data_IF_870597993599
#
_entry.id   IF_870597993599
#
_cell.length_a   1.000
_cell.length_b   1.000
_cell.length_c   1.000
_cell.angle_alpha   90.00
_cell.angle_beta   90.00
_cell.angle_gamma   90.00
#
_symmetry.space_group_name_H-M   'P 1'
#
loop_
_entity.id
_entity.type
_entity.pdbx_description
1 polymer ?
#
# COMPACT_ATOMS: atom_id res chain seq x y z
N UNK A 1 9.28 78.67 -0.91
CA UNK A 1 10.08 77.37 -0.05
C UNK A 1 10.86 77.23 -0.05
N UNK A 2 11.69 76.51 1.21
CA UNK A 2 12.63 76.19 1.70
C UNK A 2 13.80 75.62 1.19
N UNK A 3 15.24 76.13 1.22
CA UNK A 3 16.44 75.96 1.35
C UNK A 3 16.98 74.50 0.83
N UNK A 4 17.98 74.86 0.13
CA UNK A 4 19.91 75.08 0.18
C UNK A 4 19.90 73.85 1.82
N UNK A 5 21.12 72.97 1.28
CA UNK A 5 22.89 73.14 1.46
C UNK A 5 22.87 71.76 1.24
N UNK A 6 24.58 71.79 0.48
CA UNK A 6 25.54 71.21 0.80
C UNK A 6 26.25 71.01 1.65
N UNK A 7 27.07 69.81 2.67
CA UNK A 7 28.03 69.66 3.09
C UNK A 7 28.27 68.58 3.69
N UNK A 8 29.59 67.61 2.84
CA UNK A 8 30.25 66.91 3.49
C UNK A 8 30.43 66.54 5.11
N UNK A 9 30.87 65.46 5.89
CA UNK A 9 31.86 65.64 6.38
C UNK A 9 32.16 64.24 7.25
N UNK A 10 33.51 63.57 7.22
CA UNK A 10 33.81 62.44 7.79
C UNK A 10 33.63 62.67 9.41
N UNK A 11 33.44 61.01 9.77
CA UNK A 11 33.63 60.71 11.04
C UNK A 11 34.30 59.14 11.22
N UNK A 12 35.79 59.72 11.20
CA UNK A 12 36.43 57.97 11.52
C UNK A 12 36.30 57.73 13.25
N UNK A 13 35.60 56.48 13.79
CA UNK A 13 35.61 56.02 14.92
C UNK A 13 36.53 54.65 14.74
N UNK A 14 37.82 54.76 15.42
CA UNK A 14 38.77 53.71 15.85
C UNK A 14 38.28 53.05 16.85
N UNK A 15 37.41 51.89 16.69
CA UNK A 15 37.84 50.60 18.14
C UNK A 15 38.48 49.45 18.03
N UNK A 16 38.93 49.00 18.71
CA UNK A 16 40.19 48.48 19.37
C UNK A 16 39.74 47.10 19.19
N UNK A 17 41.11 46.21 18.53
CA UNK A 17 40.84 44.83 18.99
C UNK A 17 40.98 44.11 20.40
N UNK A 18 40.13 43.45 20.42
CA UNK A 18 40.01 41.91 20.99
C UNK A 18 39.82 41.10 20.64
N UNK A 19 40.88 40.08 20.81
CA UNK A 19 40.89 38.95 20.78
C UNK A 19 40.42 38.11 21.86
N UNK A 20 39.86 36.80 22.06
CA UNK A 20 39.40 36.17 23.10
C UNK A 20 40.18 34.78 22.34
N UNK A 21 40.03 33.86 23.62
CA UNK A 21 40.86 32.37 23.12
C UNK A 21 40.47 31.61 22.56
N UNK A 22 41.10 30.39 21.63
CA UNK A 22 40.29 29.41 21.50
C UNK A 22 39.97 28.67 23.00
N UNK A 23 38.88 27.63 23.31
CA UNK A 23 38.95 26.96 24.29
C UNK A 23 38.21 25.34 23.44
N UNK A 24 39.51 24.99 23.32
CA UNK A 24 39.33 23.50 23.10
C UNK A 24 38.21 22.40 24.17
N UNK A 25 36.96 21.94 23.60
CA UNK A 25 36.17 20.65 23.84
C UNK A 25 36.90 19.40 23.57
N UNK A 26 37.95 18.94 23.65
CA UNK A 26 38.36 17.52 23.42
C UNK A 26 37.39 16.19 24.81
N UNK A 27 37.53 15.80 24.52
CA UNK A 27 37.32 14.41 24.98
C UNK A 27 35.55 13.88 25.35
N UNK A 28 35.00 12.64 25.31
CA UNK A 28 35.59 11.78 24.51
C UNK A 28 34.22 10.89 24.14
N UNK A 29 34.36 9.38 23.27
CA UNK A 29 33.59 8.63 23.70
C UNK A 29 31.76 8.83 23.03
N UNK A 30 32.06 8.63 21.77
CA UNK A 30 31.29 7.03 21.34
C UNK A 30 31.55 6.86 19.81
N UNK A 31 31.91 5.56 19.52
CA UNK A 31 31.60 5.17 18.68
C UNK A 31 30.13 4.28 18.11
N UNK A 32 29.44 5.06 17.28
CA UNK A 32 28.89 3.99 16.22
C UNK A 32 28.74 4.56 15.38
N UNK A 33 29.39 3.61 14.46
CA UNK A 33 29.38 3.37 13.11
C UNK A 33 27.98 3.41 13.11
N UNK A 34 27.10 3.85 12.21
CA UNK A 34 25.46 3.31 11.37
C UNK A 34 26.39 2.96 10.39
N UNK A 35 26.27 1.51 10.79
CA UNK A 35 25.93 0.60 9.69
C UNK A 35 24.41 0.47 9.68
N UNK A 36 23.93 1.05 8.75
CA UNK A 36 22.35 0.66 8.41
C UNK A 36 22.76 -0.25 7.35
N UNK A 37 22.40 -1.44 7.18
CA UNK A 37 22.06 -2.24 6.22
C UNK A 37 20.67 -2.72 6.23
N UNK A 38 20.10 -2.15 5.88
CA UNK A 38 18.84 -2.42 5.70
C UNK A 38 18.87 -3.90 4.04
N UNK A 39 19.41 -4.31 4.27
CA UNK A 39 19.37 -5.65 3.20
C UNK A 39 18.39 -6.03 3.00
N UNK A 40 16.94 -5.34 3.04
CA UNK A 40 15.38 -6.08 2.84
C UNK A 40 15.04 -6.05 1.28
N UNK A 41 15.54 -6.71 0.42
CA UNK A 41 15.42 -7.57 -0.90
C UNK A 41 14.31 -8.31 -0.32
N UNK A 42 12.64 -7.87 -0.06
CA UNK A 42 11.68 -8.77 0.38
C UNK A 42 11.52 -8.92 -0.88
N UNK A 43 12.02 -10.85 -0.96
CA UNK A 43 11.58 -11.37 -1.90
C UNK A 43 9.70 -11.55 -1.47
N UNK A 44 9.18 -11.27 -1.80
CA UNK A 44 7.51 -10.90 -1.77
C UNK A 44 6.81 -12.22 -2.32
N UNK A 45 6.71 -12.76 -1.30
CA UNK A 45 5.92 -14.15 -1.46
C UNK A 45 5.18 -14.55 -2.48
N UNK A 46 5.18 -15.52 -3.76
CA UNK A 46 4.04 -15.86 -4.00
C UNK A 46 3.10 -16.78 -3.69
N UNK A 47 2.75 -16.63 -1.94
CA UNK A 47 1.89 -17.56 -1.44
C UNK A 47 0.81 -16.78 -1.10
N UNK A 48 -0.24 -17.16 -1.66
CA UNK A 48 -1.61 -16.84 -1.31
C UNK A 48 -2.14 -16.16 0.36
N UNK A 49 -2.36 -15.27 0.51
CA UNK A 49 -2.99 -14.79 1.70
C UNK A 49 -4.47 -14.46 1.69
N UNK A 50 -5.34 -14.75 2.86
CA UNK A 50 -6.21 -14.52 2.65
C UNK A 50 -7.08 -13.57 3.77
N UNK A 51 -7.96 -12.73 3.14
CA UNK A 51 -8.93 -11.91 3.91
C UNK A 51 -10.22 -12.88 4.77
N UNK A 52 -10.76 -11.86 6.54
CA UNK A 52 -12.19 -12.72 7.13
C UNK A 52 -12.93 -12.27 5.73
N UNK A 53 -12.81 -11.76 4.82
CA UNK A 53 -14.34 -11.35 3.60
C UNK A 53 -13.94 -12.21 2.46
N UNK A 54 -12.96 -13.11 2.74
CA UNK A 54 -12.60 -14.46 1.73
C UNK A 54 -12.51 -14.05 0.55
N UNK A 55 -11.82 -12.56 -0.11
CA UNK A 55 -10.77 -12.72 -0.57
C UNK A 55 -9.63 -13.28 -0.40
N UNK A 56 -8.66 -13.05 -1.80
CA UNK A 56 -7.65 -13.63 -1.50
C UNK A 56 -6.20 -12.50 -2.39
N UNK A 57 -5.03 -12.77 -2.38
CA UNK A 57 -3.74 -11.30 -2.49
C UNK A 57 -2.91 -12.46 -2.64
N UNK A 58 -2.29 -12.80 -4.13
CA UNK A 58 -0.98 -13.20 -4.20
C UNK A 58 0.26 -11.73 -4.22
N UNK A 59 1.02 -11.64 -4.00
CA UNK A 59 1.98 -10.54 -4.43
C UNK A 59 3.18 -10.97 -4.97
N UNK A 60 3.22 -10.77 -6.14
CA UNK A 60 4.26 -11.20 -6.94
C UNK A 60 4.99 -9.30 -7.83
N UNK A 61 6.26 -9.18 -7.22
CA UNK A 61 7.16 -7.96 -7.74
C UNK A 61 6.53 -7.09 -7.24
N UNK A 62 5.88 -6.80 -6.09
CA UNK A 62 5.36 -5.79 -5.99
C UNK A 62 4.25 -5.42 -5.92
N UNK A 63 3.33 -6.14 -7.14
CA UNK A 63 2.33 -6.57 -7.54
C UNK A 63 1.25 -7.29 -6.87
N UNK A 64 0.71 -6.71 -5.68
CA UNK A 64 -0.45 -7.64 -6.05
C UNK A 64 -1.78 -8.07 -6.60
N UNK A 65 -2.33 -9.42 -6.74
CA UNK A 65 -3.33 -9.75 -7.61
C UNK A 65 -4.24 -10.30 -6.63
N UNK A 66 -5.76 -9.52 -7.02
CA UNK A 66 -6.90 -10.04 -5.86
C UNK A 66 -7.78 -10.56 -6.25
N UNK A 67 -8.45 -11.64 -5.64
CA UNK A 67 -9.42 -12.41 -6.34
C UNK A 67 -10.43 -12.88 -5.39
N UNK A 68 -11.50 -13.04 -5.42
CA UNK A 68 -12.24 -13.73 -4.11
C UNK A 68 -12.04 -15.88 -4.02
N UNK A 69 -12.39 -16.30 -2.77
CA UNK A 69 -11.93 -17.70 -2.54
C UNK A 69 -12.97 -18.65 -3.22
N UNK A 70 -12.59 -19.66 -3.29
CA UNK A 70 -13.40 -20.88 -3.82
C UNK A 70 -15.01 -21.12 -2.45
N UNK A 71 -14.62 -20.44 -1.37
CA UNK A 71 -15.46 -20.58 -0.63
C UNK A 71 -16.89 -19.39 -1.37
N UNK A 72 -16.10 -18.24 -1.17
CA UNK A 72 -16.84 -17.37 -1.57
C UNK A 72 -17.65 -17.45 -2.91
N UNK A 73 -17.03 -17.90 -3.97
CA UNK A 73 -18.07 -17.81 -5.31
C UNK A 73 -18.89 -18.81 -4.88
N UNK A 74 -18.78 -20.20 -4.59
CA UNK A 74 -19.90 -21.54 -4.14
C UNK A 74 -20.36 -21.07 -3.28
N UNK A 75 -20.71 -19.96 -2.33
CA UNK A 75 -21.88 -19.54 -1.55
C UNK A 75 -22.71 -17.95 -2.53
N UNK A 76 -21.99 -17.39 -3.25
CA UNK A 76 -22.19 -16.38 -4.54
C UNK A 76 -23.34 -17.07 -5.33
N UNK A 77 -22.76 -18.21 -5.72
CA UNK A 77 -23.65 -19.09 -6.83
C UNK A 77 -23.09 -18.49 -8.29
N UNK A 78 -24.04 -18.91 -9.36
CA UNK A 78 -23.09 -17.86 -10.39
C UNK A 78 -23.32 -16.76 -10.78
N UNK A 79 -21.76 -16.42 -10.81
CA UNK A 79 -22.06 -14.50 -11.03
C UNK A 79 -22.10 -14.03 -12.70
N UNK A 80 -23.24 -13.12 -12.60
CA UNK A 80 -23.93 -12.59 -13.75
C UNK A 80 -23.33 -11.10 -14.30
N UNK A 81 -22.70 -10.69 -13.12
CA UNK A 81 -22.02 -9.22 -13.06
C UNK A 81 -21.18 -8.97 -12.39
N UNK A 82 -19.82 -8.04 -12.45
CA UNK A 82 -19.06 -7.61 -11.71
C UNK A 82 -18.74 -5.72 -11.93
N UNK A 83 -18.71 -5.27 -10.81
CA UNK A 83 -18.58 -4.11 -11.35
C UNK A 83 -17.23 -3.89 -10.19
N UNK A 84 -15.98 -3.33 -11.41
CA UNK A 84 -14.78 -3.06 -11.30
C UNK A 84 -13.90 -1.56 -11.15
N UNK A 85 -13.13 -0.88 -10.35
CA UNK A 85 -12.68 0.36 -10.31
C UNK A 85 -11.62 0.54 -11.45
N UNK A 86 -11.53 1.86 -11.24
CA UNK A 86 -10.73 2.12 -12.81
C UNK A 86 -9.49 2.21 -12.24
N UNK A 87 -8.80 1.98 -13.93
CA UNK A 87 -6.67 1.55 -13.40
C UNK A 87 -6.40 3.31 -12.84
N UNK A 88 -5.84 3.43 -11.89
CA UNK A 88 -4.91 4.23 -11.55
C UNK A 88 -5.76 4.64 -10.31
N UNK A 89 -7.20 4.20 -9.95
CA UNK A 89 -7.59 4.42 -8.47
C UNK A 89 -6.79 4.37 -7.04
N UNK A 90 -6.46 4.84 -6.03
CA UNK A 90 -6.04 4.54 -4.97
C UNK A 90 -7.24 4.02 -3.87
N UNK A 91 -6.75 2.78 -3.34
CA UNK A 91 -7.58 2.26 -2.40
C UNK A 91 -6.70 2.03 -1.40
N UNK A 92 -6.95 2.71 0.04
CA UNK A 92 -6.89 1.95 1.37
C UNK A 92 -7.27 0.76 1.83
N UNK A 93 -6.28 -0.31 2.54
CA UNK A 93 -7.10 -0.88 2.87
C UNK A 93 -8.35 -1.47 3.59
N UNK A 94 -8.84 -2.18 3.14
CA UNK A 94 -10.98 -1.90 3.80
C UNK A 94 -11.55 -1.23 2.72
N UNK A 95 -10.85 -0.51 2.13
CA UNK A 95 -11.89 0.39 1.00
C UNK A 95 -12.37 -0.60 0.10
N UNK A 96 -14.04 -0.38 -0.08
CA UNK A 96 -14.64 -0.83 -1.43
C UNK A 96 -14.36 -0.67 -2.62
N UNK A 97 -13.49 -1.34 -3.20
CA UNK A 97 -13.36 -1.40 -4.58
C UNK A 97 -14.33 -1.75 -6.26
N UNK A 98 -14.84 -2.42 -5.75
CA UNK A 98 -16.02 -2.80 -6.48
C UNK A 98 -16.77 -4.15 -6.23
N UNK A 99 -17.97 -4.57 -6.74
CA UNK A 99 -18.97 -4.95 -6.25
C UNK A 99 -19.27 -6.54 -7.34
N UNK A 100 -19.65 -7.91 -6.84
CA UNK A 100 -19.79 -8.96 -7.25
C UNK A 100 -21.63 -8.94 -7.29
N UNK A 101 -21.94 -9.57 -8.49
CA UNK A 101 -23.70 -10.01 -8.69
C UNK A 101 -23.55 -10.96 -9.06
N UNK A 102 -24.49 -11.95 -8.60
CA UNK A 102 -25.01 -13.43 -9.03
C UNK A 102 -26.46 -13.29 -8.74
N UNK A 103 -27.02 -14.72 -9.36
CA UNK A 103 -28.53 -15.25 -9.20
C UNK A 103 -29.15 -15.32 -7.71
N UNK A 104 -28.16 -15.38 -6.96
CA UNK A 104 -28.69 -15.22 -5.25
C UNK A 104 -28.16 -13.90 -4.40
N UNK A 105 -27.14 -13.39 -4.51
CA UNK A 105 -26.84 -12.74 -3.92
C UNK A 105 -25.90 -11.26 -4.95
N UNK A 106 -26.07 -10.35 -3.76
CA UNK A 106 -24.78 -9.37 -4.21
C UNK A 106 -23.45 -9.39 -2.95
N UNK A 107 -22.07 -9.00 -3.09
CA UNK A 107 -21.58 -9.10 -2.28
C UNK A 107 -20.51 -7.29 -2.90
N UNK A 108 -20.72 -7.34 -2.24
CA UNK A 108 -19.28 -5.51 -1.78
C UNK A 108 -17.66 -6.95 -1.87
N UNK A 109 -16.56 -6.20 -2.44
CA UNK A 109 -15.28 -6.29 -2.66
C UNK A 109 -14.60 -5.06 -2.24
N UNK A 110 -13.46 -6.24 -0.59
CA UNK A 110 -12.63 -4.71 -0.29
C UNK A 110 -11.26 -4.88 -0.56
N UNK A 111 -10.80 -4.06 -0.08
CA UNK A 111 -9.05 -4.01 -0.85
C UNK A 111 -8.25 -4.47 0.27
N UNK A 112 -7.85 -5.66 0.33
CA UNK A 112 -6.62 -6.03 1.47
C UNK A 112 -5.68 -5.20 1.41
N UNK A 113 -5.09 -4.66 0.97
CA UNK A 113 -3.89 -4.24 0.99
C UNK A 113 -4.17 -2.32 0.05
N UNK A 114 -3.35 -1.18 0.65
CA UNK A 114 -3.07 -0.10 0.55
C UNK A 114 -2.55 -0.16 -0.33
N UNK A 115 -2.83 0.64 -1.78
CA UNK A 115 -2.32 0.73 -3.13
C UNK A 115 -2.50 1.75 -4.07
N UNK A 116 -2.35 1.26 -5.13
CA UNK A 116 -3.09 1.62 -6.48
C UNK A 116 -3.07 0.63 -7.66
N UNK A 117 -4.74 0.77 -8.17
CA UNK A 117 -4.69 -0.04 -9.00
C UNK A 117 -4.50 -0.18 -10.23
N UNK A 118 -3.37 -1.10 -10.69
CA UNK A 118 -2.71 -0.81 -11.62
C UNK A 118 -3.37 -2.10 -13.15
N UNK A 119 -4.18 -2.27 -12.90
CA UNK A 119 -4.84 -3.69 -13.79
C UNK A 119 -6.22 -3.82 -13.26
N UNK A 120 -7.09 -4.40 -14.32
CA UNK A 120 -8.55 -4.97 -13.99
C UNK A 120 -8.43 -6.03 -14.78
N UNK A 121 -9.28 -7.09 -14.55
CA UNK A 121 -9.39 -8.53 -15.46
C UNK A 121 -10.93 -7.58 -16.86
N UNK A 122 -10.67 -7.35 -17.74
CA UNK A 122 -11.21 -7.38 -18.52
C UNK A 122 -12.17 -7.99 -19.12
N UNK A 123 -11.71 -9.39 -19.35
CA UNK A 123 -12.55 -10.65 -19.32
C UNK A 123 -13.76 -11.24 -18.97
N UNK A 124 -14.12 -10.34 -17.42
CA UNK A 124 -14.90 -10.66 -16.22
C UNK A 124 -16.22 -10.07 -17.13
N UNK A 125 -15.69 -8.72 -17.75
CA UNK A 125 -17.21 -7.92 -18.60
C UNK A 125 -17.96 -8.89 -19.84
N UNK A 126 -17.33 -9.25 -20.17
CA UNK A 126 -17.61 -10.70 -21.20
C UNK A 126 -18.00 -11.91 -20.48
N UNK A 127 -17.35 -12.16 -19.48
CA UNK A 127 -17.43 -13.87 -19.41
C UNK A 127 -17.50 -13.54 -17.75
N UNK A 128 -18.35 -13.27 -16.34
CA UNK A 128 -18.23 -13.46 -15.53
C UNK A 128 -18.57 -14.41 -14.50
N UNK A 129 -18.41 -15.76 -15.81
CA UNK A 129 -18.98 -16.92 -15.17
C UNK A 129 -17.16 -17.57 -14.52
N UNK A 130 -15.82 -17.08 -15.24
CA UNK A 130 -14.65 -17.10 -14.89
C UNK A 130 -14.28 -17.13 -13.19
N UNK A 131 -15.04 -16.12 -12.87
CA UNK A 131 -15.07 -16.15 -11.26
C UNK A 131 -15.03 -17.63 -10.77
N UNK A 132 -16.15 -18.57 -10.98
CA UNK A 132 -16.78 -19.91 -10.90
C UNK A 132 -15.85 -20.33 -11.14
N UNK A 133 -15.25 -20.39 -12.22
CA UNK A 133 -14.77 -21.66 -13.20
C UNK A 133 -13.14 -21.79 -12.49
N UNK A 134 -12.54 -20.49 -12.46
CA UNK A 134 -11.08 -20.53 -12.43
C UNK A 134 -10.64 -19.43 -11.40
N UNK A 135 -11.33 -19.40 -10.28
CA UNK A 135 -11.32 -18.61 -9.15
C UNK A 135 -10.23 -17.79 -8.79
N UNK A 136 -8.72 -18.76 -8.68
CA UNK A 136 -7.42 -18.02 -8.25
C UNK A 136 -6.38 -18.46 -9.53
N UNK A 137 -7.11 -18.56 -10.91
CA UNK A 137 -6.53 -18.15 -12.20
C UNK A 137 -7.20 -16.82 -13.16
N UNK A 138 -7.40 -17.81 -14.01
CA UNK A 138 -8.40 -16.94 -14.58
C UNK A 138 -9.42 -15.57 -14.16
N UNK A 139 -10.13 -16.04 -13.06
CA UNK A 139 -11.26 -15.09 -12.16
C UNK A 139 -10.35 -14.26 -11.17
N UNK A 140 -9.24 -13.96 -11.41
CA UNK A 140 -8.57 -12.46 -10.56
C UNK A 140 -9.68 -10.99 -11.27
N UNK A 141 -9.22 -10.44 -10.15
CA UNK A 141 -10.51 -9.29 -10.04
C UNK A 141 -9.45 -7.96 -10.51
N UNK A 142 -8.71 -7.52 -9.55
CA UNK A 142 -7.54 -6.37 -10.07
C UNK A 142 -6.58 -6.69 -9.75
N UNK A 143 -5.23 -5.93 -9.97
CA UNK A 143 -3.89 -6.27 -9.46
C UNK A 143 -3.78 -4.38 -9.20
N UNK A 144 -3.24 -4.65 -8.22
CA UNK A 144 -2.66 -3.21 -7.74
C UNK A 144 -1.38 -3.15 -6.91
N UNK A 145 -0.66 -2.08 -6.85
CA UNK A 145 0.91 -1.78 -6.26
C UNK A 145 0.68 -2.05 -4.61
N UNK A 146 1.66 -2.53 -4.07
CA UNK A 146 1.73 -3.03 -2.55
C UNK A 146 2.55 -1.87 -2.35
N UNK A 147 1.56 -0.78 -1.26
CA UNK A 147 2.15 0.74 -0.83
C UNK A 147 2.90 -0.02 0.51
N UNK A 148 1.96 -0.73 1.88
CA UNK A 148 2.58 -1.27 3.01
C UNK A 148 2.68 -2.28 3.11
N UNK A 149 3.72 -2.82 2.43
CA UNK A 149 3.93 -4.50 3.01
C UNK A 149 3.84 -4.79 4.25
N UNK A 150 3.74 -4.42 5.06
CA UNK A 150 3.55 -4.89 6.42
C UNK A 150 2.22 -5.08 7.04
N UNK A 151 0.93 -4.92 6.14
CA UNK A 151 -0.47 -5.21 5.97
C UNK A 151 -0.68 -6.77 5.58
N UNK A 152 0.29 -7.44 4.75
CA UNK A 152 0.59 -8.63 4.81
C UNK A 152 0.68 -9.81 5.62
N UNK A 153 1.25 -8.93 6.75
CA UNK A 153 1.40 -9.99 7.91
C UNK A 153 -0.04 -10.32 8.89
N UNK A 154 -1.13 -9.25 8.53
CA UNK A 154 -2.49 -9.34 8.89
C UNK A 154 -2.77 -10.26 8.28
N UNK A 155 -2.68 -10.58 7.34
CA UNK A 155 -3.94 -11.76 6.08
C UNK A 155 -3.29 -13.08 6.85
N UNK A 156 -4.11 -13.87 6.91
CA UNK A 156 -4.46 -15.17 7.14
C UNK A 156 -3.84 -15.92 6.30
N UNK A 157 -2.84 -17.14 6.14
CA UNK A 157 -1.92 -18.04 4.90
C UNK A 157 -3.38 -18.79 4.99
N UNK A 158 -3.05 -19.56 3.86
CA UNK A 158 -3.53 -20.60 3.29
C UNK A 158 -4.57 -21.85 4.47
N UNK A 159 -3.28 -21.91 5.30
CA UNK A 159 -3.65 -23.07 6.29
C UNK A 159 -4.70 -22.52 7.40
N UNK A 160 -4.37 -21.00 8.15
CA UNK A 160 -5.45 -20.70 9.08
C UNK A 160 -6.82 -20.24 8.23
N UNK A 161 -6.51 -20.00 6.34
CA UNK A 161 -8.33 -19.76 6.12
C UNK A 161 -9.14 -21.09 5.84
N UNK A 162 -8.04 -21.86 5.93
CA UNK A 162 -9.06 -23.82 5.79
C UNK A 162 -9.33 -23.95 6.68
N UNK A 163 -8.91 -23.71 8.27
CA UNK A 163 -9.60 -23.79 9.78
C UNK A 163 -10.64 -22.83 9.76
N UNK A 164 -10.12 -21.23 9.04
CA UNK A 164 -11.48 -20.41 9.47
C UNK A 164 -12.50 -20.66 8.58
N UNK A 165 -12.34 -21.18 7.14
CA UNK A 165 -13.83 -21.37 6.78
C UNK A 165 -14.60 -22.94 7.04
N UNK A 166 -13.52 -23.94 7.69
CA UNK A 166 -14.10 -24.87 8.54
C UNK A 166 -15.07 -24.97 9.68
N UNK A 167 -14.93 -23.66 10.13
CA UNK A 167 -15.37 -23.46 11.60
C UNK A 167 -16.65 -22.68 11.72
N UNK A 168 -16.71 -22.06 10.20
CA UNK A 168 -17.71 -21.46 9.74
C UNK A 168 -19.08 -22.34 9.43
N UNK A 169 -18.80 -23.43 8.63
CA UNK A 169 -19.52 -24.54 8.21
C UNK A 169 -20.20 -25.81 9.81
N UNK A 170 -19.43 -25.64 10.59
CA UNK A 170 -19.76 -26.19 12.32
C UNK A 170 -20.39 -25.39 12.82
#
# INVERSE_FOLDING_TARGET
MAMRVLSAMRVLSTVTLVRRPAQECRLVWRSCLVRSLATGSQLLSSALKFTDKHEWISVENGIGTVGISKFAQDSLGEVVYCSLPEVGKKLNKMDEFGTLESVKAVSELYSPLTGEVTEINGALTDNPGLVNQSCYEEGWLIKLTVDNPSELDDLMSEDAYEKYVKALED
#
